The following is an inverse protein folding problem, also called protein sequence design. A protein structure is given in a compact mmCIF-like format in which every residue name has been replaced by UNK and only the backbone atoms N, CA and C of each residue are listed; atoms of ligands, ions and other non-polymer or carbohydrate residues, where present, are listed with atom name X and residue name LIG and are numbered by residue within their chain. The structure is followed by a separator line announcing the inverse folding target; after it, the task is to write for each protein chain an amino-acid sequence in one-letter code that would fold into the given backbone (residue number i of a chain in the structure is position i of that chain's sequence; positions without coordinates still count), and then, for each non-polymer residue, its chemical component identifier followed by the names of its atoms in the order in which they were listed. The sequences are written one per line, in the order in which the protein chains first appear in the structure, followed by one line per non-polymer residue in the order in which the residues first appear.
data_IF_166847111982
#
_entry.id   IF_166847111982
#
_cell.length_a   1.000
_cell.length_b   1.000
_cell.length_c   1.000
_cell.angle_alpha   90.00
_cell.angle_beta   90.00
_cell.angle_gamma   90.00
#
_symmetry.space_group_name_H-M   'P 1'
#
loop_
_entity.id
_entity.type
_entity.pdbx_description
1 polymer ?
2 polymer ?
3 non-polymer ?
4 non-polymer ?
5 water ?
#
# COMPACT_ATOMS: atom_id res chain seq x y z
N UNK A 3 7.47 17.14 14.71
CA UNK A 3 6.05 16.94 14.28
C UNK A 3 5.19 18.14 14.66
N UNK A 4 4.38 18.65 13.72
CA UNK A 4 3.58 19.83 14.03
C UNK A 4 2.36 19.49 14.88
N UNK A 5 1.90 20.45 15.68
CA UNK A 5 0.73 20.23 16.52
C UNK A 5 -0.51 20.05 15.63
N UNK A 6 -1.43 19.19 16.04
CA UNK A 6 -2.67 18.98 15.28
C UNK A 6 -3.63 20.16 15.48
N UNK A 7 -4.51 20.44 14.49
CA UNK A 7 -4.63 19.73 13.22
C UNK A 7 -3.58 20.18 12.22
N UNK A 8 -3.21 19.31 11.29
CA UNK A 8 -2.35 19.72 10.18
C UNK A 8 -2.56 18.93 8.89
N UNK A 9 -2.24 19.57 7.77
CA UNK A 9 -2.44 18.99 6.45
C UNK A 9 -1.27 18.11 6.03
N UNK A 10 -1.61 16.96 5.44
CA UNK A 10 -0.66 16.07 4.78
C UNK A 10 -1.17 15.74 3.39
N UNK A 11 -0.29 15.22 2.54
CA UNK A 11 -0.69 14.79 1.21
C UNK A 11 -0.18 13.38 1.00
N UNK A 12 -1.07 12.51 0.53
CA UNK A 12 -0.73 11.11 0.30
C UNK A 12 0.34 11.03 -0.78
N UNK A 13 1.40 10.29 -0.48
CA UNK A 13 2.49 10.06 -1.44
C UNK A 13 2.29 8.76 -2.21
N UNK A 14 1.43 7.89 -1.67
CA UNK A 14 1.03 6.65 -2.31
C UNK A 14 -0.43 6.40 -1.98
N UNK A 15 -1.10 5.56 -2.79
CA UNK A 15 -2.40 5.09 -2.31
C UNK A 15 -2.22 4.25 -1.06
N UNK A 16 -3.25 4.25 -0.23
CA UNK A 16 -3.31 3.37 0.91
C UNK A 16 -4.65 2.67 0.90
N UNK A 17 -4.60 1.36 0.70
CA UNK A 17 -5.78 0.53 0.64
C UNK A 17 -5.50 -0.66 1.53
N UNK A 18 -6.36 -0.86 2.53
CA UNK A 18 -6.11 -1.85 3.56
C UNK A 18 -7.37 -2.64 3.88
N UNK A 19 -7.20 -3.67 4.71
CA UNK A 19 -8.28 -4.63 5.01
C UNK A 19 -9.12 -4.25 6.23
N UNK A 20 -8.70 -3.21 6.94
CA UNK A 20 -9.29 -2.84 8.22
C UNK A 20 -10.24 -1.64 8.12
N UNK A 21 -11.42 -1.80 8.71
CA UNK A 21 -12.48 -0.80 8.62
C UNK A 21 -12.09 0.51 9.30
N UNK A 22 -11.32 0.42 10.38
CA UNK A 22 -10.86 1.63 11.09
C UNK A 22 -9.90 2.51 10.29
N UNK A 23 -9.36 1.99 9.19
CA UNK A 23 -8.37 2.71 8.42
C UNK A 23 -9.02 3.72 7.50
N UNK A 24 -8.30 4.81 7.26
CA UNK A 24 -8.61 5.72 6.19
C UNK A 24 -7.92 5.14 4.96
N UNK A 25 -8.64 5.07 3.86
CA UNK A 25 -8.03 4.67 2.62
C UNK A 25 -8.12 5.84 1.65
N UNK A 26 -7.20 5.88 0.71
CA UNK A 26 -7.11 7.03 -0.19
C UNK A 26 -6.22 6.73 -1.37
N UNK A 27 -6.35 7.58 -2.39
CA UNK A 27 -5.48 7.55 -3.57
C UNK A 27 -4.30 8.48 -3.35
N UNK A 28 -3.23 8.28 -4.12
CA UNK A 28 -2.11 9.21 -4.16
C UNK A 28 -2.58 10.64 -4.44
N UNK A 29 -1.92 11.62 -3.83
CA UNK A 29 -2.24 13.06 -3.95
C UNK A 29 -3.38 13.53 -3.06
N UNK A 30 -4.09 12.61 -2.41
CA UNK A 30 -5.20 12.99 -1.54
C UNK A 30 -4.70 13.84 -0.39
N UNK A 31 -5.34 15.01 -0.26
CA UNK A 31 -5.08 15.95 0.81
C UNK A 31 -5.87 15.48 2.02
N UNK A 32 -5.18 15.29 3.13
CA UNK A 32 -5.82 14.80 4.36
C UNK A 32 -5.53 15.79 5.48
N UNK A 33 -6.50 15.95 6.38
CA UNK A 33 -6.28 16.69 7.61
C UNK A 33 -6.04 15.70 8.74
N UNK A 34 -4.85 15.77 9.33
CA UNK A 34 -4.53 14.95 10.50
C UNK A 34 -5.09 15.61 11.75
N UNK A 35 -5.98 14.91 12.46
CA UNK A 35 -6.61 15.47 13.65
C UNK A 35 -6.12 14.84 14.95
N UNK A 36 -5.41 13.70 14.84
CA UNK A 36 -4.81 13.03 16.00
C UNK A 36 -3.58 12.25 15.56
N UNK A 37 -2.52 12.34 16.36
CA UNK A 37 -1.37 11.47 16.18
C UNK A 37 -1.64 10.30 17.10
N UNK A 38 -1.81 9.13 16.50
CA UNK A 38 -2.28 7.94 17.22
C UNK A 38 -1.19 7.28 18.02
N UNK A 39 0.00 7.26 17.43
CA UNK A 39 1.19 6.70 18.05
C UNK A 39 2.41 7.10 17.22
N UNK A 40 3.53 6.41 17.36
CA UNK A 40 4.75 6.81 16.63
C UNK A 40 4.65 6.58 15.11
N UNK A 41 3.73 5.72 14.67
CA UNK A 41 3.70 5.25 13.29
C UNK A 41 2.38 5.52 12.55
N UNK A 42 1.32 5.93 13.27
CA UNK A 42 -0.01 6.10 12.68
C UNK A 42 -0.60 7.46 13.02
N UNK A 43 -1.29 8.02 12.02
CA UNK A 43 -2.13 9.21 12.18
C UNK A 43 -3.60 8.82 12.11
N UNK A 44 -4.45 9.69 12.64
CA UNK A 44 -5.88 9.64 12.42
C UNK A 44 -6.26 10.96 11.76
N UNK A 45 -7.04 10.88 10.70
CA UNK A 45 -7.44 12.10 10.01
C UNK A 45 -8.58 11.88 9.05
N UNK A 46 -8.81 12.88 8.21
CA UNK A 46 -10.02 12.93 7.41
C UNK A 46 -9.88 13.71 6.12
N UNK A 47 -10.87 13.50 5.25
CA UNK A 47 -11.06 14.31 4.07
C UNK A 47 -12.52 14.14 3.65
N UNK A 48 -12.96 14.98 2.73
CA UNK A 48 -14.34 14.91 2.26
C UNK A 48 -14.42 14.16 0.94
N UNK A 49 -15.33 13.20 0.86
CA UNK A 49 -15.58 12.46 -0.39
C UNK A 49 -16.40 13.27 -1.39
N UNK A 50 -16.74 12.61 -2.50
CA UNK A 50 -17.56 13.18 -3.59
C UNK A 50 -18.79 13.97 -3.16
N UNK A 51 -19.69 13.36 -2.39
CA UNK A 51 -20.90 14.06 -1.95
C UNK A 51 -20.72 14.72 -0.58
N UNK A 52 -19.50 15.17 -0.30
CA UNK A 52 -19.22 16.04 0.83
C UNK A 52 -19.17 15.37 2.19
N UNK A 53 -19.30 14.04 2.21
CA UNK A 53 -19.24 13.29 3.46
C UNK A 53 -17.82 13.22 3.98
N UNK A 54 -17.68 13.35 5.29
CA UNK A 54 -16.37 13.23 5.92
C UNK A 54 -16.01 11.75 6.05
N UNK A 55 -14.85 11.41 5.52
CA UNK A 55 -14.29 10.07 5.59
C UNK A 55 -13.14 10.18 6.55
N UNK A 56 -13.14 9.36 7.60
CA UNK A 56 -12.06 9.44 8.56
C UNK A 56 -11.56 8.05 9.00
N UNK A 57 -10.38 8.05 9.58
CA UNK A 57 -9.76 6.81 10.05
C UNK A 57 -8.27 6.95 10.17
N UNK A 58 -7.62 5.84 10.51
CA UNK A 58 -6.18 5.81 10.72
C UNK A 58 -5.41 5.35 9.48
N UNK A 59 -4.15 5.78 9.41
CA UNK A 59 -3.28 5.44 8.29
C UNK A 59 -1.82 5.66 8.68
N UNK A 60 -0.90 5.01 7.97
CA UNK A 60 0.51 5.17 8.30
C UNK A 60 1.06 6.53 7.97
N UNK A 61 1.83 7.08 8.90
CA UNK A 61 2.55 8.33 8.69
C UNK A 61 3.45 8.22 7.45
N UNK A 62 4.02 7.04 7.23
CA UNK A 62 4.96 6.85 6.12
C UNK A 62 4.32 6.96 4.73
N UNK A 63 2.98 7.00 4.65
CA UNK A 63 2.29 7.13 3.36
C UNK A 63 1.98 8.56 2.94
N UNK A 64 2.35 9.52 3.79
CA UNK A 64 2.02 10.92 3.55
C UNK A 64 3.22 11.82 3.83
N UNK A 65 3.14 13.04 3.34
CA UNK A 65 4.13 14.07 3.64
C UNK A 65 3.41 15.30 4.15
N UNK A 66 4.00 15.93 5.17
CA UNK A 66 3.42 17.10 5.82
C UNK A 66 3.45 18.32 4.90
N UNK A 67 2.31 19.01 4.84
CA UNK A 67 2.14 20.36 4.27
C UNK A 67 0.70 20.56 3.83
N UNK B 3 17.86 -11.07 -1.68
CA UNK B 3 17.19 -11.71 -2.85
C UNK B 3 18.00 -12.87 -3.39
N UNK B 4 17.39 -14.06 -3.50
CA UNK B 4 18.04 -15.09 -4.29
C UNK B 4 17.95 -14.80 -5.79
N UNK B 5 18.66 -15.60 -6.59
CA UNK B 5 18.48 -15.59 -8.04
C UNK B 5 17.03 -15.89 -8.40
N UNK B 6 16.49 -15.18 -9.39
CA UNK B 6 15.15 -15.49 -9.88
C UNK B 6 15.19 -16.84 -10.62
N UNK B 7 14.06 -17.56 -10.64
CA UNK B 7 12.82 -17.28 -9.96
C UNK B 7 12.84 -17.72 -8.50
N UNK B 8 12.12 -17.00 -7.66
CA UNK B 8 11.92 -17.38 -6.28
C UNK B 8 10.52 -17.04 -5.80
N UNK B 9 10.09 -17.75 -4.76
CA UNK B 9 8.75 -17.63 -4.19
C UNK B 9 8.75 -16.58 -3.06
N UNK B 10 7.74 -15.72 -3.06
CA UNK B 10 7.50 -14.77 -1.98
C UNK B 10 6.07 -14.95 -1.46
N UNK B 11 5.80 -14.40 -0.27
CA UNK B 11 4.46 -14.40 0.31
C UNK B 11 4.09 -12.97 0.67
N UNK B 12 2.92 -12.53 0.22
CA UNK B 12 2.42 -11.21 0.54
C UNK B 12 2.20 -11.05 2.04
N UNK B 13 2.77 -9.98 2.58
CA UNK B 13 2.64 -9.63 3.98
C UNK B 13 1.51 -8.64 4.21
N UNK B 14 1.06 -8.00 3.12
CA UNK B 14 -0.04 -7.04 3.11
C UNK B 14 -0.79 -7.17 1.79
N UNK B 15 -2.08 -6.78 1.75
CA UNK B 15 -2.73 -6.75 0.46
C UNK B 15 -2.11 -5.65 -0.39
N UNK B 16 -2.04 -5.86 -1.69
CA UNK B 16 -1.67 -4.81 -2.61
C UNK B 16 -2.77 -4.67 -3.64
N UNK B 17 -3.40 -3.50 -3.68
CA UNK B 17 -4.64 -3.31 -4.45
C UNK B 17 -4.59 -2.08 -5.34
N UNK B 18 -3.41 -1.85 -5.91
CA UNK B 18 -3.18 -0.77 -6.86
C UNK B 18 -4.11 -0.82 -8.07
N UNK B 19 -4.46 0.35 -8.57
CA UNK B 19 -5.21 0.48 -9.83
C UNK B 19 -4.29 0.75 -11.02
N UNK B 20 -2.98 0.88 -10.79
CA UNK B 20 -2.05 1.11 -11.89
C UNK B 20 -2.09 -0.08 -12.84
N UNK B 21 -2.27 0.21 -14.13
CA UNK B 21 -2.24 -0.82 -15.15
C UNK B 21 -0.86 -1.47 -15.08
N UNK B 22 -0.82 -2.80 -15.19
CA UNK B 22 0.43 -3.58 -15.17
C UNK B 22 0.99 -3.88 -13.77
N UNK B 23 0.37 -3.34 -12.72
CA UNK B 23 0.68 -3.79 -11.36
C UNK B 23 -0.03 -5.10 -11.14
N UNK B 24 0.62 -5.98 -10.39
CA UNK B 24 -0.01 -7.19 -9.90
C UNK B 24 -0.71 -6.84 -8.58
N UNK B 25 -1.90 -7.39 -8.38
CA UNK B 25 -2.60 -7.22 -7.11
C UNK B 25 -2.78 -8.55 -6.44
N UNK B 26 -2.91 -8.52 -5.12
CA UNK B 26 -3.04 -9.73 -4.34
C UNK B 26 -3.54 -9.43 -2.94
N UNK B 27 -4.00 -10.48 -2.28
CA UNK B 27 -4.38 -10.44 -0.88
C UNK B 27 -3.18 -10.82 -0.03
N UNK B 28 -3.21 -10.43 1.23
CA UNK B 28 -2.25 -10.91 2.21
C UNK B 28 -2.19 -12.44 2.17
N UNK B 29 -1.00 -12.99 2.37
CA UNK B 29 -0.73 -14.45 2.33
C UNK B 29 -0.59 -15.07 0.94
N UNK B 30 -0.85 -14.30 -0.12
CA UNK B 30 -0.74 -14.84 -1.48
C UNK B 30 0.70 -15.23 -1.76
N UNK B 31 0.90 -16.49 -2.18
CA UNK B 31 2.20 -16.93 -2.69
C UNK B 31 2.36 -16.48 -4.14
N UNK B 32 3.51 -15.88 -4.42
CA UNK B 32 3.82 -15.32 -5.73
C UNK B 32 5.20 -15.80 -6.17
N UNK B 33 5.35 -16.13 -7.45
CA UNK B 33 6.67 -16.42 -8.01
C UNK B 33 7.24 -15.15 -8.64
N UNK B 34 8.38 -14.71 -8.12
CA UNK B 34 9.09 -13.56 -8.69
C UNK B 34 9.92 -14.06 -9.86
N UNK B 35 9.61 -13.59 -11.06
CA UNK B 35 10.29 -14.04 -12.26
C UNK B 35 11.36 -13.05 -12.71
N UNK B 36 11.23 -11.80 -12.29
CA UNK B 36 12.30 -10.85 -12.53
C UNK B 36 12.29 -9.72 -11.51
N UNK B 37 13.48 -9.20 -11.26
CA UNK B 37 13.66 -8.03 -10.41
C UNK B 37 13.66 -6.82 -11.33
N UNK B 38 12.67 -5.96 -11.19
CA UNK B 38 12.49 -4.85 -12.14
C UNK B 38 13.39 -3.67 -11.88
N UNK B 39 13.60 -3.38 -10.60
CA UNK B 39 14.52 -2.35 -10.17
C UNK B 39 14.72 -2.51 -8.66
N UNK B 40 15.24 -1.49 -7.98
CA UNK B 40 15.56 -1.61 -6.55
C UNK B 40 14.31 -1.83 -5.67
N UNK B 41 13.14 -1.45 -6.17
CA UNK B 41 11.93 -1.41 -5.36
C UNK B 41 10.77 -2.29 -5.85
N UNK B 42 10.83 -2.75 -7.10
CA UNK B 42 9.74 -3.51 -7.68
C UNK B 42 10.18 -4.88 -8.15
N UNK B 43 9.35 -5.88 -7.86
CA UNK B 43 9.45 -7.19 -8.45
C UNK B 43 8.42 -7.31 -9.57
N UNK B 44 8.70 -8.21 -10.50
CA UNK B 44 7.73 -8.67 -11.46
C UNK B 44 7.51 -10.14 -11.19
N UNK B 45 6.25 -10.54 -11.17
CA UNK B 45 5.96 -11.94 -10.92
C UNK B 45 4.54 -12.29 -11.22
N UNK B 46 4.16 -13.48 -10.80
CA UNK B 46 2.89 -14.03 -11.22
C UNK B 46 2.37 -15.06 -10.26
N UNK B 47 1.07 -15.34 -10.41
CA UNK B 47 0.47 -16.47 -9.73
C UNK B 47 -0.81 -16.83 -10.43
N UNK B 48 -1.29 -18.04 -10.12
CA UNK B 48 -2.55 -18.51 -10.64
C UNK B 48 -3.62 -18.13 -9.64
N UNK B 49 -4.59 -17.32 -10.07
CA UNK B 49 -5.58 -16.78 -9.16
C UNK B 49 -6.70 -17.79 -8.87
N UNK B 50 -7.66 -17.37 -8.06
CA UNK B 50 -8.69 -18.27 -7.57
C UNK B 50 -9.67 -18.72 -8.67
N UNK B 51 -9.58 -18.10 -9.85
CA UNK B 51 -10.37 -18.52 -11.01
C UNK B 51 -9.57 -19.40 -11.96
N UNK B 52 -8.34 -19.73 -11.57
CA UNK B 52 -7.51 -20.64 -12.34
C UNK B 52 -6.71 -19.95 -13.43
N UNK B 53 -6.65 -18.62 -13.38
CA UNK B 53 -6.00 -17.82 -14.41
C UNK B 53 -4.67 -17.31 -13.92
N UNK B 54 -3.63 -17.50 -14.72
CA UNK B 54 -2.32 -16.91 -14.42
C UNK B 54 -2.37 -15.39 -14.67
N UNK B 55 -2.07 -14.63 -13.62
CA UNK B 55 -1.96 -13.19 -13.70
C UNK B 55 -0.57 -12.75 -13.30
N UNK B 56 -0.12 -11.65 -13.87
CA UNK B 56 1.24 -11.20 -13.63
C UNK B 56 1.33 -9.69 -13.66
N UNK B 57 2.42 -9.17 -13.10
CA UNK B 57 2.67 -7.73 -13.10
C UNK B 57 3.67 -7.36 -12.04
N UNK B 58 3.81 -6.06 -11.81
CA UNK B 58 4.79 -5.57 -10.85
C UNK B 58 4.15 -5.26 -9.51
N UNK B 59 4.95 -5.36 -8.46
CA UNK B 59 4.49 -5.11 -7.10
C UNK B 59 5.67 -4.75 -6.21
N UNK B 60 5.39 -4.11 -5.05
CA UNK B 60 6.49 -3.71 -4.17
C UNK B 60 7.22 -4.88 -3.50
N UNK B 61 8.55 -4.85 -3.54
CA UNK B 61 9.38 -5.78 -2.76
C UNK B 61 9.00 -5.67 -1.28
N UNK B 62 8.71 -4.45 -0.83
CA UNK B 62 8.36 -4.18 0.57
C UNK B 62 7.08 -4.84 1.08
N UNK B 63 6.18 -5.21 0.18
CA UNK B 63 4.92 -5.84 0.57
C UNK B 63 5.01 -7.35 0.70
N UNK B 64 6.17 -7.93 0.40
CA UNK B 64 6.30 -9.39 0.41
C UNK B 64 7.53 -9.84 1.19
N UNK B 65 7.56 -11.12 1.51
CA UNK B 65 8.72 -11.73 2.18
C UNK B 65 9.13 -12.98 1.42
N UNK B 66 10.44 -13.12 1.21
CA UNK B 66 11.01 -14.23 0.45
C UNK B 66 10.74 -15.57 1.13
N UNK B 67 10.43 -16.57 0.31
CA UNK B 67 10.17 -17.95 0.74
C UNK B 67 8.94 -18.03 1.62
N UNK C 1 10.25 2.86 -12.87
CA UNK C 1 9.00 3.42 -12.28
C UNK C 1 9.35 4.44 -11.18
N UNK C 2 8.32 4.97 -10.53
CA UNK C 2 8.48 5.81 -9.36
C UNK C 2 8.77 4.96 -8.13
N UNK C 3 8.71 5.57 -6.94
CA UNK C 3 9.00 4.84 -5.71
C UNK C 3 7.88 3.86 -5.36
N UNK C 4 8.23 2.70 -4.80
CA UNK C 4 7.21 1.79 -4.26
C UNK C 4 6.76 2.30 -2.90
N UNK C 5 5.53 1.97 -2.48
CA UNK C 5 5.17 2.32 -1.11
C UNK C 5 6.04 1.62 -0.10
N UNK C 6 6.19 2.20 1.11
CA UNK C 6 6.96 1.52 2.15
C UNK C 6 6.12 0.39 2.74
N UNK C 7 6.76 -0.53 3.48
CA UNK C 7 5.96 -1.59 4.12
C UNK C 7 5.14 -0.95 5.23
N UNK C 8 3.81 -1.13 5.23
CA UNK C 8 3.07 -0.51 6.34
C UNK C 8 3.59 -0.97 7.70
N UNK C 9 3.48 -0.10 8.71
CA UNK C 9 3.91 -0.45 10.05
C UNK C 9 2.95 -1.46 10.68
N UNK C 10 3.40 -2.15 11.73
CA UNK C 10 2.51 -3.04 12.48
C UNK C 10 1.36 -2.24 13.05
N UNK C 11 0.19 -2.85 13.10
CA UNK C 11 -1.00 -2.14 13.57
C UNK C 11 -0.89 -1.77 15.04
X LIG D 1 -4.39 -4.53 5.65
X LIG E 1 2.39 0.44 17.14
X LIG F 1 17.12 -20.90 -8.59
#
# INVERSE_FOLDING_TARGET
MSEPEVPFKVVAQFPYKSDYEDDLNFEKDQEIIVTSVEDAEWYFGEYQDSNGDVIEGIFPKSFVAVQG
MSEPEVPFKVVAQFPYKSDYEDDLNFEKDQEIIVTSVEDAEWYFGEYQDSNGDVIEGIFPKSFVAVQG
RGPAPPPPPHR
CL CL
MG MG
MG MG
#
